data_IF_902241061738
#
_entry.id   IF_902241061738
#
_cell.length_a   1.000
_cell.length_b   1.000
_cell.length_c   1.000
_cell.angle_alpha   90.00
_cell.angle_beta   90.00
_cell.angle_gamma   90.00
#
_symmetry.space_group_name_H-M   'P 1'
#
loop_
_entity.id
_entity.type
_entity.pdbx_description
1 polymer ?
#
# COMPACT_ATOMS: atom_id res chain seq x y z
N UNK A 1 2.17 17.76 12.15
CA UNK A 1 2.44 16.24 10.74
C UNK A 1 1.04 16.71 10.34
N UNK A 2 1.37 17.08 8.81
CA UNK A 2 -0.18 16.76 7.70
C UNK A 2 -0.29 16.00 7.82
N UNK A 3 -2.17 15.59 8.30
CA UNK A 3 -2.70 14.23 8.04
C UNK A 3 -2.67 13.31 7.17
N UNK A 4 -2.28 14.08 5.79
CA UNK A 4 -2.08 13.86 4.46
C UNK A 4 -0.82 12.68 4.52
N UNK A 5 0.16 13.33 5.20
CA UNK A 5 1.38 12.65 5.18
C UNK A 5 1.19 11.48 6.21
N UNK A 6 0.55 11.18 7.07
CA UNK A 6 0.22 10.54 8.11
C UNK A 6 0.05 9.40 8.13
N UNK A 7 -1.22 9.08 6.95
CA UNK A 7 -1.94 8.24 6.23
C UNK A 7 -1.01 7.65 5.02
N UNK A 8 -0.09 8.49 4.02
CA UNK A 8 0.54 8.12 3.79
C UNK A 8 1.54 7.56 4.27
N UNK A 9 2.63 7.48 5.22
CA UNK A 9 3.52 6.55 5.75
C UNK A 9 2.87 5.52 6.31
N UNK A 10 1.88 5.63 6.88
CA UNK A 10 0.71 4.49 7.59
C UNK A 10 0.92 3.34 6.26
N UNK A 11 -0.02 3.75 4.77
CA UNK A 11 0.17 2.43 4.40
C UNK A 11 1.72 2.08 3.55
N UNK A 12 2.56 3.20 3.23
CA UNK A 12 4.05 2.58 3.21
C UNK A 12 4.75 1.76 4.23
N UNK A 13 4.39 1.93 5.84
CA UNK A 13 4.95 0.88 6.80
C UNK A 13 4.59 -0.15 6.38
N UNK A 14 2.75 -0.73 6.04
CA UNK A 14 2.30 -1.60 5.63
C UNK A 14 2.44 -2.35 4.36
N UNK A 15 2.55 -1.60 3.46
CA UNK A 15 3.65 -2.30 2.30
C UNK A 15 5.00 -2.95 2.62
N UNK A 16 5.89 -2.19 3.33
CA UNK A 16 6.87 -2.63 4.46
C UNK A 16 6.92 -4.26 4.92
N UNK A 17 5.90 -4.23 5.73
CA UNK A 17 5.63 -5.31 6.30
C UNK A 17 5.04 -6.32 5.66
N UNK A 18 4.27 -5.66 4.56
CA UNK A 18 3.99 -7.07 3.56
C UNK A 18 4.92 -8.06 3.02
N UNK A 19 5.78 -7.12 2.42
CA UNK A 19 6.72 -7.45 1.56
C UNK A 19 8.01 -8.20 2.51
N UNK A 20 8.34 -8.06 3.91
CA UNK A 20 8.91 -9.14 4.70
C UNK A 20 8.32 -10.04 4.91
N UNK A 21 6.95 -10.29 5.48
CA UNK A 21 6.51 -11.17 5.34
C UNK A 21 6.07 -12.04 4.03
N UNK A 22 6.38 -11.67 2.79
CA UNK A 22 6.20 -12.39 1.45
C UNK A 22 7.51 -12.67 1.51
N UNK A 23 9.09 -12.52 1.60
CA UNK A 23 10.09 -12.89 1.97
C UNK A 23 10.30 -14.40 2.73
N UNK A 24 9.57 -14.05 3.98
CA UNK A 24 9.84 -15.48 4.61
C UNK A 24 9.22 -16.48 4.92
N UNK A 25 7.81 -15.99 3.48
CA UNK A 25 7.20 -17.28 2.94
C UNK A 25 7.75 -17.41 1.68
N UNK A 26 8.68 -17.15 0.87
CA UNK A 26 9.49 -17.39 -0.29
C UNK A 26 10.49 -18.43 0.40
N UNK A 27 11.22 -18.29 1.53
CA UNK A 27 12.14 -18.62 2.25
C UNK A 27 11.64 -20.28 2.83
N UNK A 28 10.21 -20.13 2.99
CA UNK A 28 9.55 -21.40 3.31
C UNK A 28 9.35 -22.23 1.75
N UNK A 29 9.46 -21.80 0.80
CA UNK A 29 8.62 -22.58 -0.12
C UNK A 29 7.39 -21.89 -0.63
N UNK A 30 6.20 -21.29 0.48
CA UNK A 30 4.80 -21.27 -0.12
C UNK A 30 4.76 -20.30 -1.20
N UNK A 31 5.15 -20.16 -2.32
CA UNK A 31 5.16 -19.25 -3.37
C UNK A 31 3.69 -18.48 -3.65
N UNK A 32 2.42 -19.58 -3.02
CA UNK A 32 1.44 -18.54 -3.20
C UNK A 32 0.88 -17.94 -2.20
N UNK A 33 1.30 -17.85 -0.71
CA UNK A 33 1.34 -16.89 0.26
C UNK A 33 2.19 -15.71 -0.29
N UNK A 34 3.55 -15.89 -0.52
CA UNK A 34 4.73 -15.00 -1.09
C UNK A 34 3.45 -14.24 -2.37
N UNK A 35 3.10 -14.21 -3.20
CA UNK A 35 3.06 -13.99 -4.13
C UNK A 35 1.45 -13.33 -3.50
N UNK A 36 0.48 -13.70 -3.23
CA UNK A 36 -0.57 -12.62 -2.41
C UNK A 36 -0.03 -12.13 -1.37
N UNK A 37 0.75 -11.95 -0.58
CA UNK A 37 1.65 -10.86 0.12
C UNK A 37 2.39 -9.71 -0.42
N UNK A 38 3.23 -9.75 -1.83
CA UNK A 38 3.33 -9.17 -2.94
C UNK A 38 2.12 -8.04 -3.03
N UNK A 39 0.95 -9.25 -3.93
CA UNK A 39 0.09 -8.04 -4.39
C UNK A 39 0.03 -6.91 -3.28
N UNK A 40 -0.69 -7.52 -2.09
CA UNK A 40 -1.02 -6.69 -1.26
C UNK A 40 -0.35 -5.35 -0.78
N UNK A 41 1.13 -5.98 -0.56
CA UNK A 41 2.14 -4.85 -0.53
C UNK A 41 2.07 -3.61 -1.41
N UNK A 42 2.05 -3.78 -3.36
CA UNK A 42 2.10 -3.29 -4.38
C UNK A 42 0.65 -2.26 -4.16
N UNK A 43 -0.76 -2.57 -3.39
CA UNK A 43 -1.75 -2.17 -3.29
C UNK A 43 -1.70 -1.11 -2.52
N UNK A 44 -0.68 -1.47 -1.38
CA UNK A 44 -0.37 -0.74 -0.22
C UNK A 44 0.60 0.73 -0.66
N UNK A 45 0.99 0.37 -1.50
CA UNK A 45 2.28 1.41 -2.17
C UNK A 45 1.24 2.37 -3.28
N UNK A 46 0.43 1.60 -3.92
CA UNK A 46 -0.68 2.15 -4.71
C UNK A 46 -1.35 3.45 -4.26
N UNK A 47 -2.03 2.79 -2.77
CA UNK A 47 -2.59 3.71 -1.82
C UNK A 47 -2.29 4.93 -1.31
N UNK A 48 -0.63 4.83 -0.81
CA UNK A 48 0.05 5.59 -0.78
C UNK A 48 0.15 6.93 -1.53
N UNK A 49 0.09 6.11 -2.95
CA UNK A 49 0.40 7.59 -4.15
C UNK A 49 -0.92 8.10 -4.27
N UNK A 50 -2.02 7.40 -3.96
CA UNK A 50 -3.53 8.58 -4.22
C UNK A 50 -3.81 8.95 -2.67
N UNK A 51 -2.49 9.31 -1.77
CA UNK A 51 -3.15 9.90 -0.45
C UNK A 51 -2.55 11.45 -1.23
N UNK A 52 -3.52 12.17 -1.25
CA UNK A 52 -3.94 13.73 -1.23
C UNK A 52 -4.94 14.02 -2.22
N UNK A 53 -5.13 15.45 -2.14
CA UNK A 53 -6.50 15.70 -2.99
C UNK A 53 -6.64 15.28 -3.89
N UNK A 54 -7.49 14.32 -4.56
CA UNK A 54 -8.50 13.74 -5.11
C UNK A 54 -8.88 15.05 -5.71
N UNK A 55 -8.26 15.64 -7.64
CA UNK A 55 -8.14 16.51 -8.26
C UNK A 55 -9.85 16.37 -8.94
N UNK A 56 -10.37 14.99 -8.96
CA UNK A 56 -11.89 15.07 -9.14
C UNK A 56 -12.71 15.52 -8.67
N UNK A 57 -12.68 16.15 -7.23
CA UNK A 57 -13.86 17.13 -6.98
C UNK A 57 -13.71 18.02 -7.55
N UNK A 58 -13.41 18.82 -8.66
CA UNK A 58 -13.45 19.64 -9.02
C UNK A 58 -14.10 19.75 -10.21
N UNK A 59 -15.36 18.69 -10.31
CA UNK A 59 -16.27 17.95 -11.03
C UNK A 59 -17.70 18.11 -9.90
N UNK A 60 -17.71 19.09 -9.50
CA UNK A 60 -19.24 19.25 -8.92
C UNK A 60 -19.91 19.84 -10.07
N UNK A 61 -20.76 19.43 -10.85
CA UNK A 61 -21.95 19.55 -11.38
C UNK A 61 -22.90 20.64 -9.97
N UNK A 62 -23.56 21.53 -11.04
CA UNK A 62 -24.37 22.03 -9.26
C UNK A 62 -25.81 21.35 -9.59
#
# INVERSE_FOLDING_TARGET
MNAVQVKKQEFLKDAVCFFKNASEHADEGNLQSCAALILKALDKERMAGRVGPQVLHLIKTR
#
